data_IF_511891476089
#
_entry.id   IF_511891476089
#
_cell.length_a   1.000
_cell.length_b   1.000
_cell.length_c   1.000
_cell.angle_alpha   90.00
_cell.angle_beta   90.00
_cell.angle_gamma   90.00
#
_symmetry.space_group_name_H-M   'P 1'
#
loop_
_entity.id
_entity.type
_entity.pdbx_description
1 polymer ?
#
# COMPACT_ATOMS: atom_id res chain seq x y z
N UNK A 1 6.60 -1.91 7.72
CA UNK A 1 6.26 -1.61 6.47
C UNK A 1 6.73 0.23 6.37
N UNK A 2 6.36 0.75 7.34
CA UNK A 2 7.27 2.14 7.16
C UNK A 2 8.85 2.31 6.55
N UNK A 3 9.26 1.28 6.88
CA UNK A 3 10.90 1.32 6.17
C UNK A 3 11.04 1.13 4.79
N UNK A 4 9.84 -0.03 4.46
CA UNK A 4 9.69 -0.22 2.59
C UNK A 4 9.00 1.02 2.18
N UNK A 5 8.57 1.79 2.62
CA UNK A 5 8.06 3.19 2.37
C UNK A 5 8.69 4.29 2.16
N UNK A 6 8.92 4.44 3.49
CA UNK A 6 10.41 5.42 3.55
C UNK A 6 11.41 5.28 2.38
N UNK A 7 12.04 3.98 2.18
CA UNK A 7 12.92 3.70 1.61
C UNK A 7 12.41 3.99 -0.01
N UNK A 8 11.20 3.91 -0.46
CA UNK A 8 10.30 3.92 -1.84
C UNK A 8 10.37 5.96 -2.06
N UNK A 9 10.02 6.19 -1.18
CA UNK A 9 9.96 8.03 -0.80
C UNK A 9 11.37 8.37 -1.03
N UNK A 10 12.73 8.39 -0.27
CA UNK A 10 13.90 8.03 -1.01
C UNK A 10 14.43 7.85 -2.14
N UNK A 11 13.96 7.15 -2.61
CA UNK A 11 14.40 6.39 -4.12
C UNK A 11 13.62 7.63 -5.02
N UNK A 12 12.25 7.93 -4.54
CA UNK A 12 11.41 8.64 -5.72
C UNK A 12 12.50 10.16 -5.31
N UNK A 13 12.49 10.94 -4.14
CA UNK A 13 13.25 11.78 -4.04
C UNK A 13 14.63 11.84 -5.06
N UNK A 14 15.57 10.86 -4.71
CA UNK A 14 16.39 10.83 -5.52
C UNK A 14 16.22 10.51 -7.41
N UNK A 15 15.10 9.86 -7.65
CA UNK A 15 14.87 10.44 -9.18
C UNK A 15 14.48 11.59 -9.63
N UNK A 16 13.64 12.22 -8.82
CA UNK A 16 13.13 13.84 -9.20
C UNK A 16 14.95 14.58 -9.18
N UNK A 17 15.32 14.83 -8.36
CA UNK A 17 16.38 15.26 -7.91
C UNK A 17 17.66 15.33 -9.20
N UNK A 18 18.03 13.69 -9.52
CA UNK A 18 19.30 13.42 -9.79
C UNK A 18 19.02 12.14 -11.20
N UNK A 19 17.81 11.81 -11.11
CA UNK A 19 17.66 10.32 -11.50
C UNK A 19 17.93 9.26 -10.59
N UNK A 20 17.70 8.35 -10.86
CA UNK A 20 18.09 6.65 -10.57
C UNK A 20 19.25 6.01 -11.08
N UNK A 21 19.86 4.96 -10.53
CA UNK A 21 20.86 4.24 -11.00
C UNK A 21 19.96 2.85 -11.98
N UNK A 22 20.13 2.28 -12.92
CA UNK A 22 19.93 1.00 -12.75
C UNK A 22 19.56 0.06 -11.95
N UNK A 23 19.70 -0.13 -11.00
CA UNK A 23 20.42 -0.82 -9.57
C UNK A 23 19.26 -0.29 -8.93
N UNK A 24 18.94 1.04 -8.49
CA UNK A 24 18.02 1.85 -7.53
C UNK A 24 16.45 1.72 -8.20
N UNK A 25 16.87 1.62 -9.60
CA UNK A 25 15.32 1.31 -10.39
C UNK A 25 14.77 -0.03 -10.27
N UNK A 26 15.46 -0.91 -10.45
CA UNK A 26 15.05 -2.42 -9.92
C UNK A 26 14.90 -2.66 -8.31
N UNK A 27 15.66 -1.85 -7.29
CA UNK A 27 15.22 -1.94 -6.08
C UNK A 27 13.92 -1.53 -5.77
N UNK A 28 13.42 0.11 -6.42
CA UNK A 28 12.72 0.79 -5.93
C UNK A 28 11.22 -0.15 -6.78
N UNK A 29 11.16 -0.67 -7.97
CA UNK A 29 10.27 -1.91 -8.68
C UNK A 29 9.95 -3.35 -7.31
N UNK A 30 10.65 -3.46 -7.02
CA UNK A 30 11.24 -4.55 -5.88
C UNK A 30 10.11 -3.92 -4.89
N UNK A 31 10.74 -2.99 -4.08
CA UNK A 31 10.14 -2.79 -2.89
C UNK A 31 8.29 -2.12 -3.35
N UNK A 32 8.33 -1.34 -4.42
CA UNK A 32 7.13 -1.24 -4.62
C UNK A 32 5.95 -2.42 -5.38
N UNK A 33 6.52 -3.69 -5.62
CA UNK A 33 5.81 -4.71 -5.86
C UNK A 33 5.57 -5.65 -4.19
N UNK A 34 6.10 -5.18 -3.39
CA UNK A 34 6.05 -5.43 -2.30
C UNK A 34 5.26 -4.93 -1.44
N UNK A 35 5.59 -3.63 -1.44
CA UNK A 35 4.33 -2.34 -0.88
C UNK A 35 2.67 -3.20 -1.34
N UNK A 36 2.69 -3.00 -2.45
CA UNK A 36 1.23 -3.80 -3.29
C UNK A 36 0.50 -4.98 -3.08
N UNK A 37 1.32 -5.79 -2.77
CA UNK A 37 1.18 -7.13 -2.83
C UNK A 37 0.86 -6.53 -0.86
N UNK A 38 1.32 -6.88 0.07
CA UNK A 38 0.50 -6.26 1.34
C UNK A 38 -0.03 -5.52 1.39
N UNK A 39 -0.31 -4.52 0.95
CA UNK A 39 -1.60 -3.40 0.75
C UNK A 39 -2.78 -4.80 0.75
N UNK A 40 -2.51 -5.21 -0.92
CA UNK A 40 -3.57 -5.88 -1.60
C UNK A 40 -4.30 -7.06 -0.35
N UNK A 41 -3.59 -7.55 0.30
CA UNK A 41 -3.87 -8.53 1.13
C UNK A 41 -4.58 -7.92 2.76
N UNK A 42 -3.98 -6.56 2.81
CA UNK A 42 -4.43 -6.03 3.89
C UNK A 42 -6.24 -5.61 3.53
N UNK A 43 -6.21 -5.00 2.42
CA UNK A 43 -7.30 -4.70 1.43
C UNK A 43 -8.15 -5.84 1.40
N UNK A 44 -8.32 -7.15 1.02
CA UNK A 44 -8.68 -8.20 0.86
C UNK A 44 -9.34 -8.46 2.07
N UNK A 45 -8.49 -8.65 3.20
CA UNK A 45 -9.02 -8.71 4.30
C UNK A 45 -10.03 -7.89 5.29
N UNK A 46 -9.86 -6.62 5.07
CA UNK A 46 -10.69 -5.67 5.15
C UNK A 46 -12.05 -5.83 4.65
N UNK A 47 -11.85 -6.09 3.13
CA UNK A 47 -13.30 -6.13 2.54
C UNK A 47 -14.34 -7.25 2.82
N UNK A 48 -12.97 -8.08 3.31
CA UNK A 48 -13.92 -9.95 4.18
C UNK A 48 -14.44 -9.20 5.34
N UNK A 49 -14.14 -8.62 6.26
CA UNK A 49 -14.56 -7.66 7.47
C UNK A 49 -15.80 -6.91 7.50
N UNK A 50 -16.06 -6.37 6.06
CA UNK A 50 -16.67 -5.11 5.97
C UNK A 50 -18.35 -6.75 5.69
N UNK A 51 -18.96 -6.79 6.76
CA UNK A 51 -20.35 -7.00 7.01
C UNK A 51 -21.08 -5.74 6.30
N UNK A 52 -21.70 -6.00 5.08
CA UNK A 52 -22.66 -5.68 4.60
C UNK A 52 -23.86 -5.60 6.03
N UNK A 53 -24.35 -4.28 7.01
CA UNK A 53 -24.92 -4.12 7.48
C UNK A 53 -26.28 -3.69 6.61
N UNK A 54 -27.11 -4.57 5.59
CA UNK A 54 -28.34 -4.16 5.24
C UNK A 54 -29.01 -3.79 6.67
N UNK A 55 -29.98 -2.24 6.18
CA UNK A 55 -30.27 -1.62 7.22
C UNK A 55 -31.55 -2.63 7.69
N UNK A 56 -30.87 -3.32 8.75
CA UNK A 56 -32.40 -3.76 9.81
C UNK A 56 -32.44 -2.72 10.92
N UNK A 57 -33.44 -1.73 10.32
CA UNK A 57 -34.30 -0.95 11.63
C UNK A 57 -33.98 -1.09 13.13
N UNK A 58 -33.20 -0.79 13.57
CA UNK A 58 -33.19 -0.97 14.79
C UNK A 58 -34.08 0.38 15.49
N UNK A 59 -35.77 0.27 15.17
CA UNK A 59 -36.55 0.66 16.12
C UNK A 59 -36.79 0.23 17.59
N UNK A 60 -35.59 0.72 18.09
CA UNK A 60 -35.80 0.21 19.53
C UNK A 60 -37.33 1.38 20.23
N UNK A 61 -38.65 0.87 20.39
CA UNK A 61 -39.99 1.15 21.11
C UNK A 61 -40.84 0.17 21.90
#
# INVERSE_FOLDING_TARGET
MDEIVARINELSRKQKKEGLTPEETAEQKQLRDQYINGFKRSLRNQLENITLVDGEDQIKH
#
